data_IF_892906632945
#
_entry.id   IF_892906632945
#
_cell.length_a   1.000
_cell.length_b   1.000
_cell.length_c   1.000
_cell.angle_alpha   90.00
_cell.angle_beta   90.00
_cell.angle_gamma   90.00
#
_symmetry.space_group_name_H-M   'P 1'
#
loop_
_entity.id
_entity.type
_entity.pdbx_description
1 polymer ?
#
# COMPACT_ATOMS: atom_id res chain seq x y z
N UNK A 1 -6.33 12.36 -17.36
CA UNK A 1 -5.61 11.56 -15.99
C UNK A 1 -4.54 10.74 -16.06
N UNK A 2 -3.21 11.27 -15.11
CA UNK A 2 -1.74 10.45 -15.03
C UNK A 2 -2.37 9.13 -14.47
N UNK A 3 -1.87 8.49 -14.73
CA UNK A 3 -2.19 6.68 -14.40
C UNK A 3 -1.17 6.63 -13.37
N UNK A 4 -1.70 6.71 -12.05
CA UNK A 4 -1.13 6.28 -11.12
C UNK A 4 -0.51 5.23 -11.10
N UNK A 5 0.80 4.87 -10.99
CA UNK A 5 1.31 3.48 -10.91
C UNK A 5 1.53 2.85 -10.04
N UNK A 6 0.77 1.95 -9.74
CA UNK A 6 1.33 1.01 -8.29
C UNK A 6 2.43 0.68 -8.21
N UNK A 7 2.62 0.31 -6.88
CA UNK A 7 4.29 -0.28 -6.65
C UNK A 7 3.68 -1.90 -6.62
N UNK A 8 4.16 -2.47 -7.20
CA UNK A 8 4.18 -3.89 -6.71
C UNK A 8 5.10 -4.32 -5.60
N UNK A 9 4.85 -4.57 -4.61
CA UNK A 9 5.97 -5.60 -3.43
C UNK A 9 5.43 -6.66 -3.32
N UNK A 10 7.16 -7.29 -3.29
CA UNK A 10 7.63 -8.48 -2.75
C UNK A 10 6.89 -8.81 -1.55
N UNK A 11 6.39 -9.79 -0.88
CA UNK A 11 6.51 -10.69 -0.24
C UNK A 11 7.89 -10.94 0.94
N UNK A 12 9.13 -10.23 0.18
CA UNK A 12 10.12 -10.86 0.89
C UNK A 12 10.54 -9.54 1.58
N UNK A 13 9.89 -8.20 1.01
CA UNK A 13 10.57 -6.96 1.65
C UNK A 13 9.74 -6.29 3.02
N UNK A 14 8.81 -7.12 3.08
CA UNK A 14 7.97 -7.00 4.94
C UNK A 14 8.39 -7.42 6.11
N UNK A 15 8.93 -6.10 6.64
CA UNK A 15 9.49 -6.57 8.18
C UNK A 15 8.66 -6.44 9.48
N UNK A 16 7.83 -7.53 9.43
CA UNK A 16 7.98 -8.09 11.51
C UNK A 16 7.45 -9.12 11.21
N UNK A 17 8.17 -10.04 11.69
CA UNK A 17 8.43 -11.20 12.04
C UNK A 17 7.08 -12.20 12.77
N UNK A 18 6.51 -11.06 13.98
CA UNK A 18 5.51 -11.64 14.66
C UNK A 18 3.96 -11.18 13.82
N UNK A 19 4.40 -9.72 13.30
CA UNK A 19 2.83 -9.81 12.72
C UNK A 19 2.88 -10.39 11.15
N UNK A 20 3.95 -10.60 10.52
CA UNK A 20 3.61 -11.47 9.25
C UNK A 20 2.58 -12.40 9.14
N UNK A 21 2.41 -13.22 10.14
CA UNK A 21 1.13 -14.52 9.96
C UNK A 21 0.19 -13.92 10.32
N UNK A 22 -0.31 -13.24 11.52
CA UNK A 22 -1.77 -12.50 11.42
C UNK A 22 -2.54 -11.76 10.37
N UNK A 23 -0.94 -11.39 9.34
CA UNK A 23 -1.18 -9.97 8.37
C UNK A 23 -1.58 -11.17 6.86
N UNK A 24 -0.62 -12.10 6.90
CA UNK A 24 -0.92 -12.73 5.49
C UNK A 24 -2.17 -13.75 5.58
N UNK A 25 -2.88 -14.11 6.36
CA UNK A 25 -4.49 -14.46 6.92
C UNK A 25 -5.29 -13.63 6.25
N UNK A 26 -5.46 -12.04 6.50
CA UNK A 26 -6.45 -11.02 6.36
C UNK A 26 -6.40 -10.58 5.18
N UNK A 27 -7.87 -10.39 4.39
CA UNK A 27 -8.15 -9.68 3.37
C UNK A 27 -8.52 -8.28 3.80
N UNK A 28 -7.84 -7.18 3.28
CA UNK A 28 -8.71 -5.86 3.48
C UNK A 28 -7.41 -4.60 3.07
N UNK A 29 -7.91 -3.45 3.66
CA UNK A 29 -6.65 -2.23 3.79
C UNK A 29 -6.26 -1.92 5.09
N UNK A 30 -5.06 -1.74 5.32
CA UNK A 30 -3.77 -1.74 6.09
C UNK A 30 -3.28 -0.12 5.70
N UNK A 31 -2.84 -0.04 6.94
CA UNK A 31 -1.80 1.43 7.02
C UNK A 31 -0.38 1.03 7.52
N UNK A 32 0.74 1.43 6.80
CA UNK A 32 1.95 1.15 6.66
C UNK A 32 2.80 2.10 6.45
N UNK A 33 4.08 2.12 6.52
CA UNK A 33 5.23 3.16 6.51
C UNK A 33 6.27 2.29 4.97
N UNK A 34 6.41 2.80 4.61
CA UNK A 34 7.50 2.54 3.67
C UNK A 34 8.88 3.41 3.26
N UNK A 35 9.67 2.27 3.29
CA UNK A 35 11.38 3.05 2.39
C UNK A 35 11.48 2.38 1.54
N UNK A 36 11.97 3.58 0.58
CA UNK A 36 12.28 3.56 -0.39
C UNK A 36 13.97 3.61 -1.10
N UNK A 37 14.77 2.71 -1.51
CA UNK A 37 16.18 3.38 -1.57
C UNK A 37 16.06 4.51 -3.21
N UNK A 38 16.58 5.53 -2.56
CA UNK A 38 16.60 6.44 -3.45
C UNK A 38 17.92 7.08 -3.85
N UNK A 39 17.93 8.09 -4.87
CA UNK A 39 19.64 8.72 -5.05
C UNK A 39 18.75 10.26 -5.05
N UNK A 40 19.67 11.14 -4.54
CA UNK A 40 19.63 12.87 -3.98
C UNK A 40 20.94 13.56 -4.88
N UNK A 41 20.68 14.03 -5.30
CA UNK A 41 22.11 14.69 -6.18
C UNK A 41 23.47 13.48 -6.39
N UNK A 42 22.77 12.45 -6.67
CA UNK A 42 24.33 11.56 -6.72
C UNK A 42 24.45 10.96 -5.62
N UNK A 43 23.98 10.97 -4.25
CA UNK A 43 24.12 10.16 -2.91
C UNK A 43 23.00 9.17 -2.74
N UNK A 44 23.32 8.02 -1.97
CA UNK A 44 22.10 6.63 -1.54
C UNK A 44 21.67 7.54 -0.34
N UNK A 45 20.25 7.12 -0.82
CA UNK A 45 19.66 7.60 0.60
C UNK A 45 18.33 6.74 0.72
N UNK A 46 17.40 6.81 1.52
CA UNK A 46 16.13 6.64 1.69
C UNK A 46 14.74 7.50 2.07
N UNK A 47 14.33 7.24 0.95
CA UNK A 47 12.89 8.00 0.96
C UNK A 47 11.44 7.23 2.10
N UNK A 48 10.87 7.86 2.60
CA UNK A 48 10.18 7.20 3.53
C UNK A 48 8.92 7.63 3.24
N UNK A 49 7.66 7.10 3.49
CA UNK A 49 6.50 7.18 2.78
C UNK A 49 5.17 6.67 3.03
N UNK A 50 4.15 7.14 3.67
CA UNK A 50 3.06 6.38 4.36
C UNK A 50 2.02 5.66 3.10
N UNK A 51 1.56 4.47 3.71
CA UNK A 51 0.58 4.01 1.86
C UNK A 51 -0.44 3.57 3.10
N UNK A 52 -1.66 3.43 2.44
CA UNK A 52 -2.67 2.36 2.38
C UNK A 52 -2.05 1.03 1.06
N UNK A 53 -2.39 -0.05 2.06
CA UNK A 53 -2.49 -1.43 1.71
C UNK A 53 -3.36 -2.12 1.05
N UNK A 54 -3.95 -2.05 -0.23
CA UNK A 54 -4.80 -3.55 -0.37
C UNK A 54 -3.97 -4.71 -0.28
N UNK A 55 -4.78 -5.58 0.49
CA UNK A 55 -3.84 -7.27 0.56
C UNK A 55 -5.41 -8.55 0.36
N UNK A 56 -5.06 -9.06 -0.71
CA UNK A 56 -5.86 -9.86 -0.99
C UNK A 56 -6.05 -11.08 -2.19
N UNK A 57 -6.72 -12.18 -2.06
CA UNK A 57 -6.24 -13.29 -3.08
C UNK A 57 -7.30 -12.66 -4.47
N UNK A 58 -6.49 -12.61 -5.83
CA UNK A 58 -7.31 -12.17 -6.92
C UNK A 58 -7.33 -13.81 -7.82
N UNK A 59 -8.18 -13.67 -8.16
CA UNK A 59 -8.33 -14.63 -9.14
C UNK A 59 -7.50 -14.88 -10.80
N UNK A 60 -6.99 -15.81 -10.85
CA UNK A 60 -5.78 -15.79 -11.35
C UNK A 60 -6.62 -16.66 -12.47
N UNK A 61 -5.96 -17.12 -14.28
CA UNK A 61 -6.35 -18.01 -14.97
C UNK A 61 -6.08 -19.43 -14.48
N UNK A 62 -4.66 -19.88 -13.39
CA UNK A 62 -4.04 -21.04 -12.57
C UNK A 62 -4.46 -21.23 -11.45
N UNK A 63 -5.77 -20.25 -11.11
CA UNK A 63 -6.29 -19.90 -9.57
C UNK A 63 -5.94 -18.85 -8.71
N UNK A 64 -5.56 -18.78 -7.39
CA UNK A 64 -5.78 -17.80 -6.77
C UNK A 64 -4.15 -16.94 -6.39
N UNK A 65 -3.84 -15.77 -6.56
CA UNK A 65 -2.59 -15.13 -5.99
C UNK A 65 -2.81 -14.51 -4.86
N UNK A 66 -2.35 -14.76 -3.86
CA UNK A 66 -2.14 -13.12 -3.32
C UNK A 66 -1.98 -12.20 -3.61
N UNK A 67 -2.08 -11.18 -3.48
CA UNK A 67 -1.68 -9.92 -4.05
C UNK A 67 -1.54 -8.78 -3.10
N UNK A 68 -0.82 -8.02 -2.93
CA UNK A 68 -0.44 -6.73 -2.22
C UNK A 68 -0.23 -5.41 -3.09
N UNK A 69 -0.74 -4.35 -3.31
CA UNK A 69 -0.78 -2.72 -3.64
C UNK A 69 -0.80 -1.98 -2.60
N UNK A 70 0.33 -1.19 -2.95
CA UNK A 70 0.31 -0.31 -2.13
C UNK A 70 0.57 1.36 -2.70
N UNK A 71 -0.47 1.92 -1.84
CA UNK A 71 -0.79 3.69 -2.44
C UNK A 71 0.30 4.48 -1.38
N UNK A 72 1.09 4.96 -2.20
CA UNK A 72 1.89 5.96 -0.69
C UNK A 72 0.88 7.07 -1.42
N UNK A 73 0.83 8.11 0.18
CA UNK A 73 0.11 9.09 0.51
C UNK A 73 0.73 10.07 -0.67
N UNK A 74 0.45 11.09 -0.84
CA UNK A 74 1.04 11.96 -1.88
C UNK A 74 2.19 11.95 -2.47
N UNK A 75 2.37 10.89 -2.59
CA UNK A 75 3.52 10.47 -3.90
C UNK A 75 3.21 11.11 -5.07
N UNK A 76 4.40 11.19 -5.94
CA UNK A 76 4.05 11.79 -7.68
C UNK A 76 5.12 11.14 -8.05
N UNK A 77 5.36 10.55 -8.74
CA UNK A 77 6.32 9.81 -9.82
C UNK A 77 6.24 8.35 -10.40
N UNK A 78 7.42 7.90 -10.62
CA UNK A 78 7.34 6.57 -11.09
C UNK A 78 8.51 5.45 -10.13
N UNK A 79 7.59 4.42 -9.91
CA UNK A 79 7.98 3.36 -9.26
C UNK A 79 8.58 2.01 -9.56
N UNK A 80 8.36 2.15 -10.78
CA UNK A 80 8.68 0.84 -12.13
C UNK A 80 10.12 0.38 -11.35
N UNK A 81 10.27 -0.88 -11.27
CA UNK A 81 11.51 -1.62 -10.64
C UNK A 81 11.99 -1.07 -9.38
N UNK A 82 11.33 -0.17 -8.67
CA UNK A 82 12.02 0.00 -7.63
C UNK A 82 11.24 -1.11 -6.35
N UNK A 83 12.35 -1.54 -5.49
CA UNK A 83 12.20 -2.20 -4.23
C UNK A 83 12.09 -1.40 -3.19
N UNK A 84 10.88 -1.57 -2.71
CA UNK A 84 10.57 -0.74 -1.17
C UNK A 84 10.78 -1.52 -0.10
N UNK A 85 10.77 -1.31 1.14
CA UNK A 85 10.58 -2.27 2.03
C UNK A 85 9.21 -1.55 2.98
N UNK A 86 8.17 -2.72 3.32
CA UNK A 86 7.30 -2.20 3.59
C UNK A 86 7.41 -2.97 5.62
N UNK A 87 6.97 -2.01 6.32
CA UNK A 87 6.34 -2.07 7.87
C UNK A 87 5.27 -1.56 8.12
N UNK A 88 4.66 -2.76 8.90
CA UNK A 88 3.05 -2.91 9.45
C UNK A 88 2.87 -1.96 10.40
N UNK A 89 1.73 -1.05 10.29
CA UNK A 89 1.69 -0.33 11.25
C UNK A 89 0.05 -0.56 11.81
N UNK A 90 -1.18 -0.45 11.10
CA UNK A 90 -2.29 -1.03 11.35
C UNK A 90 -3.03 -1.26 10.46
N UNK A 91 -4.27 -2.07 10.74
CA UNK A 91 -5.36 -2.47 10.41
C UNK A 91 -6.56 -2.23 9.99
N UNK A 92 -6.97 -1.61 8.93
CA UNK A 92 -8.39 -0.38 8.91
C UNK A 92 -9.97 -0.83 8.49
N UNK A 93 -9.67 -1.83 7.43
CA UNK A 93 -11.20 -2.65 7.18
C UNK A 93 -11.28 -3.72 6.65
N UNK A 94 -11.89 -4.66 6.64
CA UNK A 94 -11.79 -5.81 5.64
C UNK A 94 -12.08 -5.14 4.07
N UNK A 95 -11.65 -6.41 3.07
CA UNK A 95 -12.52 -5.97 1.69
C UNK A 95 -13.60 -5.83 1.86
N UNK A 96 -14.06 -4.51 0.64
CA UNK A 96 -15.33 -4.23 0.61
C UNK A 96 -16.10 -4.36 -0.92
N UNK A 97 -17.16 -4.95 -1.38
CA UNK A 97 -17.30 -5.73 -2.97
C UNK A 97 -18.04 -3.62 -2.98
N UNK A 98 -17.62 -3.57 -3.78
CA UNK A 98 -18.70 -2.50 -4.32
C UNK A 98 -19.33 -2.61 -5.72
N UNK A 99 -20.69 -2.17 -5.51
CA UNK A 99 -21.82 -2.27 -6.63
C UNK A 99 -21.12 -1.61 -7.96
N UNK A 100 -20.28 -0.60 -7.78
CA UNK A 100 -19.67 -0.03 -9.11
C UNK A 100 -19.25 1.24 -8.85
N UNK A 101 -17.83 2.25 -9.84
CA UNK A 101 -17.21 3.20 -9.43
C UNK A 101 -17.19 3.91 -8.66
N UNK A 102 -18.61 4.67 -8.37
CA UNK A 102 -18.71 5.89 -7.45
C UNK A 102 -18.27 5.07 -6.59
N UNK A 103 -19.08 4.35 -5.51
CA UNK A 103 -18.96 3.81 -4.20
C UNK A 103 -17.37 3.80 -3.76
N UNK A 104 -16.33 3.01 -5.07
CA UNK A 104 -15.52 2.47 -4.38
C UNK A 104 -14.67 3.77 -4.68
N UNK A 105 -14.88 5.05 -5.42
CA UNK A 105 -14.25 6.16 -5.23
C UNK A 105 -14.36 6.77 -3.79
N UNK A 106 -15.92 7.35 -3.53
CA UNK A 106 -16.23 7.30 -2.34
C UNK A 106 -15.02 6.70 -0.78
N UNK A 107 -14.65 5.09 -1.11
CA UNK A 107 -14.73 4.82 0.13
C UNK A 107 -12.88 4.93 0.40
N UNK A 108 -12.50 5.02 -1.49
CA UNK A 108 -11.22 5.65 -1.59
C UNK A 108 -10.28 6.96 -0.80
N UNK A 109 -11.18 7.73 -1.22
CA UNK A 109 -11.37 9.34 -0.55
C UNK A 109 -11.36 9.31 1.12
N UNK A 110 -12.35 8.37 1.84
CA UNK A 110 -12.57 8.32 2.95
C UNK A 110 -11.12 7.56 4.00
N UNK A 111 -10.88 6.66 3.08
CA UNK A 111 -9.39 5.84 3.44
C UNK A 111 -8.13 6.53 3.32
N UNK A 112 -8.07 7.79 2.63
CA UNK A 112 -6.89 8.38 2.35
C UNK A 112 -7.14 9.58 3.35
N UNK A 113 -8.39 9.81 3.53
CA UNK A 113 -8.60 10.83 4.72
C UNK A 113 -8.24 10.45 6.00
N UNK A 114 -8.98 9.39 6.48
CA UNK A 114 -8.48 8.25 7.76
C UNK A 114 -6.99 8.33 8.07
N UNK A 115 -6.80 8.29 6.67
CA UNK A 115 -5.07 7.55 6.73
C UNK A 115 -4.53 9.19 7.36
N UNK A 116 -4.25 10.45 6.46
CA UNK A 116 -3.62 11.50 6.73
C UNK A 116 -4.15 11.78 8.14
N UNK A 117 -5.50 11.62 8.79
CA UNK A 117 -6.09 11.46 10.29
C UNK A 117 -4.08 11.14 11.55
N UNK A 118 -4.65 9.81 10.67
CA UNK A 118 -3.66 8.69 11.49
C UNK A 118 -2.28 8.47 12.09
N UNK A 119 -1.84 9.34 10.07
CA UNK A 119 -0.57 9.57 10.16
C UNK A 119 -0.21 11.33 10.82
N UNK A 120 -1.22 12.55 11.02
CA UNK A 120 -0.89 13.33 11.41
C UNK A 120 -0.37 14.44 10.44
N UNK A 121 -0.79 14.07 9.17
CA UNK A 121 -0.09 14.53 7.76
C UNK A 121 -1.51 15.67 7.68
N UNK A 122 -0.88 17.28 7.57
CA UNK A 122 -1.94 18.01 7.69
C UNK A 122 -2.11 18.26 5.92
N UNK A 123 -2.25 18.98 5.25
CA UNK A 123 -2.66 19.80 3.94
C UNK A 123 -2.51 20.52 3.52
#
# INVERSE_FOLDING_TARGET
MKKNKKMKCSLSSIHNKHKKRDFFEREGLFFLFNRIPGRYNGYLGNEYWYSLISAGYRPTIDGKTYSIEAHLIDFSGDLYEKKGTLSFLSYIRNEIKFSGLDPLIKQMKLDKHNAKIFFGIND
#
